data_IF_796247927787
#
_entry.id   IF_796247927787
#
_cell.length_a   1.000
_cell.length_b   1.000
_cell.length_c   1.000
_cell.angle_alpha   90.00
_cell.angle_beta   90.00
_cell.angle_gamma   90.00
#
_symmetry.space_group_name_H-M   'P 1'
#
loop_
_entity.id
_entity.type
_entity.pdbx_description
1 polymer ?
#
# COMPACT_ATOMS: atom_id res chain seq x y z
N UNK A 1 -57.65 -9.45 8.59
CA UNK A 1 -56.87 -8.67 9.30
C UNK A 1 -55.79 -9.26 9.37
N UNK A 2 -55.51 -10.52 9.77
CA UNK A 2 -54.33 -11.26 10.36
C UNK A 2 -53.25 -11.21 9.18
N UNK A 3 -53.71 -11.19 7.95
CA UNK A 3 -52.84 -11.42 6.73
C UNK A 3 -51.97 -9.60 6.41
N UNK A 4 -52.80 -9.05 6.25
CA UNK A 4 -52.41 -7.64 6.27
C UNK A 4 -51.43 -7.00 7.20
N UNK A 5 -51.85 -7.34 8.55
CA UNK A 5 -51.21 -6.94 8.99
C UNK A 5 -49.12 -7.86 9.76
N UNK A 6 -49.12 -9.24 8.96
CA UNK A 6 -48.44 -10.02 8.73
C UNK A 6 -47.19 -9.37 7.47
N UNK A 7 -48.50 -8.57 5.98
CA UNK A 7 -47.56 -8.38 4.90
C UNK A 7 -47.18 -7.12 5.39
N UNK A 8 -47.54 -5.76 6.37
CA UNK A 8 -46.98 -5.02 7.30
C UNK A 8 -45.54 -4.98 7.47
N UNK A 9 -45.69 -5.92 8.83
CA UNK A 9 -44.43 -6.34 9.27
C UNK A 9 -43.29 -7.20 8.53
N UNK A 10 -43.69 -7.62 7.61
CA UNK A 10 -42.76 -8.53 6.75
C UNK A 10 -41.95 -7.03 5.54
N UNK A 11 -42.78 -6.20 4.96
CA UNK A 11 -42.38 -4.49 4.84
C UNK A 11 -41.55 -4.07 5.35
N UNK A 12 -41.81 -3.51 6.97
CA UNK A 12 -40.97 -2.87 7.70
C UNK A 12 -39.72 -3.84 7.64
N UNK A 13 -39.80 -4.72 7.79
CA UNK A 13 -38.72 -5.80 8.61
C UNK A 13 -37.92 -5.64 7.04
N UNK A 14 -38.18 -5.54 5.47
CA UNK A 14 -37.41 -5.35 4.33
C UNK A 14 -36.92 -4.14 4.30
N UNK A 15 -37.64 -3.22 4.28
CA UNK A 15 -37.16 -1.69 4.71
C UNK A 15 -35.94 -1.67 5.60
N UNK A 16 -35.70 -2.05 7.01
CA UNK A 16 -34.89 -2.37 7.89
C UNK A 16 -33.45 -2.76 7.39
N UNK A 17 -34.03 -3.70 6.64
CA UNK A 17 -32.31 -4.85 5.91
C UNK A 17 -32.26 -3.67 4.65
N UNK A 18 -32.58 -2.51 3.92
CA UNK A 18 -32.10 -2.03 3.08
C UNK A 18 -31.02 -0.64 3.51
N UNK A 19 -31.62 -0.36 4.80
CA UNK A 19 -31.07 1.10 5.24
C UNK A 19 -29.10 0.59 5.46
N UNK A 20 -29.02 -0.40 5.86
CA UNK A 20 -27.56 -0.75 6.05
C UNK A 20 -26.87 -0.84 4.69
N UNK A 21 -27.54 -1.31 3.48
CA UNK A 21 -26.63 -1.50 2.28
C UNK A 21 -26.76 0.22 1.95
N UNK A 22 -27.72 0.53 1.63
CA UNK A 22 -27.76 1.75 0.94
C UNK A 22 -26.28 2.93 1.20
N UNK A 23 -26.80 2.61 3.43
CA UNK A 23 -25.72 3.77 3.69
C UNK A 23 -23.99 3.21 3.30
N UNK A 24 -23.94 1.79 2.74
CA UNK A 24 -22.66 1.34 2.51
C UNK A 24 -22.45 1.47 1.06
N UNK A 25 -23.52 1.49 0.23
CA UNK A 25 -23.49 1.85 -1.22
C UNK A 25 -23.26 3.37 -1.45
N UNK A 26 -23.43 4.24 -0.77
CA UNK A 26 -23.29 6.02 -0.76
C UNK A 26 -21.72 6.14 -0.17
N UNK A 27 -21.42 5.54 1.19
CA UNK A 27 -19.77 5.64 1.27
C UNK A 27 -19.52 4.97 0.43
N UNK A 28 -19.67 3.89 -0.39
CA UNK A 28 -18.43 3.24 -1.05
C UNK A 28 -18.41 4.34 -2.54
N UNK A 29 -19.73 4.90 -3.09
CA UNK A 29 -19.23 5.71 -3.89
C UNK A 29 -18.65 6.91 -3.99
N UNK A 30 -18.63 7.75 -2.92
CA UNK A 30 -17.70 8.53 -2.30
C UNK A 30 -16.30 7.88 -1.87
N UNK A 31 -16.25 6.43 -1.65
CA UNK A 31 -15.33 6.38 -1.41
C UNK A 31 -14.10 5.91 -2.90
N UNK A 32 -15.10 5.41 -3.88
CA UNK A 32 -14.76 5.55 -5.42
C UNK A 32 -13.94 6.59 -5.30
N UNK A 33 -14.65 7.54 -4.98
CA UNK A 33 -14.74 8.88 -5.88
C UNK A 33 -13.28 9.51 -5.36
N UNK A 34 -13.05 9.39 -4.19
CA UNK A 34 -11.86 9.83 -3.18
C UNK A 34 -10.87 9.42 -3.45
N UNK A 35 -10.73 7.83 -4.25
CA UNK A 35 -9.54 7.18 -4.31
C UNK A 35 -8.77 7.65 -5.66
N UNK A 36 -10.24 7.81 -6.43
CA UNK A 36 -9.94 8.23 -7.96
C UNK A 36 -9.11 9.78 -7.95
N UNK A 37 -9.82 10.29 -6.82
CA UNK A 37 -9.71 12.00 -6.98
C UNK A 37 -8.22 12.19 -6.28
N UNK A 38 -7.16 11.11 -5.97
CA UNK A 38 -5.68 11.42 -5.31
C UNK A 38 -5.05 11.57 -6.48
N UNK A 39 -5.55 11.70 -7.47
CA UNK A 39 -5.15 12.51 -9.21
C UNK A 39 -4.90 14.05 -8.81
N UNK A 40 -5.73 14.92 -8.17
CA UNK A 40 -5.40 16.26 -7.92
C UNK A 40 -3.43 16.18 -7.33
N UNK A 41 -3.52 15.54 -6.32
CA UNK A 41 -2.13 15.53 -5.73
C UNK A 41 -1.13 15.38 -6.41
N UNK A 42 -1.09 14.90 -7.68
CA UNK A 42 0.27 14.41 -8.72
C UNK A 42 0.46 15.17 -9.28
N UNK A 43 -0.55 16.44 -10.13
CA UNK A 43 -0.31 17.52 -11.00
C UNK A 43 -0.37 18.66 -10.15
N UNK A 44 -0.16 18.88 -8.87
CA UNK A 44 0.27 20.23 -8.19
C UNK A 44 1.48 20.39 -8.24
N UNK A 45 1.29 21.35 -8.62
CA UNK A 45 3.10 22.25 -8.28
C UNK A 45 3.60 22.58 -7.41
N UNK A 46 2.63 22.46 -6.11
CA UNK A 46 2.98 22.86 -5.10
C UNK A 46 3.31 21.84 -4.06
N UNK A 47 4.55 21.61 -3.90
CA UNK A 47 4.74 20.33 -3.26
C UNK A 47 4.61 20.35 -1.47
N UNK A 48 4.82 21.97 -0.80
CA UNK A 48 4.31 22.15 0.14
C UNK A 48 3.11 21.67 0.55
N UNK A 49 2.18 22.31 0.12
CA UNK A 49 0.47 22.59 0.01
C UNK A 49 -0.03 20.62 -0.34
N UNK A 50 0.88 20.14 -0.69
CA UNK A 50 0.65 18.73 -0.98
C UNK A 50 1.07 17.90 0.47
N UNK A 51 2.41 17.99 0.90
CA UNK A 51 3.00 18.05 2.17
C UNK A 51 2.12 18.32 3.30
N UNK A 52 1.21 19.52 3.19
CA UNK A 52 0.28 20.13 4.39
C UNK A 52 -1.17 19.25 4.37
N UNK A 53 -1.41 18.76 2.95
CA UNK A 53 -3.05 18.74 2.60
C UNK A 53 -2.80 16.80 3.08
N UNK A 54 -2.05 16.01 2.56
CA UNK A 54 -1.78 14.72 2.98
C UNK A 54 -2.10 14.34 4.00
N UNK A 55 -1.80 14.44 5.24
CA UNK A 55 -2.52 14.16 6.58
C UNK A 55 -3.68 13.92 6.72
N UNK A 56 -4.22 15.18 6.08
CA UNK A 56 -5.80 15.01 6.86
C UNK A 56 -6.40 14.00 5.50
N UNK A 57 -6.23 14.05 4.59
CA UNK A 57 -6.69 13.36 2.79
C UNK A 57 -6.60 11.71 3.79
N UNK A 58 -5.31 11.31 4.14
CA UNK A 58 -5.37 10.30 4.40
C UNK A 58 -5.75 9.75 5.71
N UNK A 59 -6.01 10.73 6.65
CA UNK A 59 -7.00 10.44 7.83
C UNK A 59 -8.61 10.50 7.56
N UNK A 60 -8.69 10.82 6.49
CA UNK A 60 -10.26 11.11 6.57
C UNK A 60 -10.43 9.35 5.31
N UNK A 61 -9.58 8.94 4.45
CA UNK A 61 -10.03 7.76 3.78
C UNK A 61 -9.39 6.56 5.00
N UNK A 62 -8.72 7.00 6.42
CA UNK A 62 -8.44 5.90 6.87
C UNK A 62 -10.14 5.86 7.92
N UNK A 63 -10.93 6.95 8.34
CA UNK A 63 -12.05 7.03 8.74
C UNK A 63 -13.51 6.40 7.80
N UNK A 64 -13.36 6.35 6.49
CA UNK A 64 -14.28 5.45 5.83
C UNK A 64 -13.97 4.23 5.99
N UNK A 65 -12.22 3.52 5.96
CA UNK A 65 -12.28 2.39 5.90
C UNK A 65 -12.65 1.62 7.17
N UNK A 66 -12.75 2.00 8.17
CA UNK A 66 -13.32 1.58 9.46
C UNK A 66 -15.12 1.28 8.91
N UNK A 67 -15.24 2.05 8.01
CA UNK A 67 -17.03 1.63 7.38
C UNK A 67 -17.02 0.44 6.32
N UNK A 68 -15.98 0.93 5.70
CA UNK A 68 -15.50 -0.04 4.68
C UNK A 68 -14.10 -0.90 4.68
N UNK A 69 -14.38 -1.64 5.37
CA UNK A 69 -12.90 -2.23 5.50
C UNK A 69 -12.49 -3.25 4.39
N UNK A 70 -13.29 -3.96 3.64
CA UNK A 70 -12.95 -4.62 2.51
C UNK A 70 -13.20 -3.79 1.14
N UNK A 71 -12.99 -2.91 1.53
CA UNK A 71 -13.36 -1.95 0.11
C UNK A 71 -11.59 -1.91 -0.70
N UNK A 72 -11.27 -2.67 -1.48
CA UNK A 72 -10.13 -2.59 -2.31
C UNK A 72 -9.50 -1.39 -2.62
N UNK A 73 -9.97 -0.63 -3.37
CA UNK A 73 -9.45 0.73 -4.08
C UNK A 73 -9.38 1.96 -2.95
N UNK A 74 -10.07 1.70 -2.00
CA UNK A 74 -10.06 2.48 -0.50
C UNK A 74 -8.57 1.67 0.05
N UNK A 75 -8.45 0.69 0.12
CA UNK A 75 -7.62 -0.37 0.97
C UNK A 75 -5.78 0.12 0.15
N UNK A 76 -6.16 0.41 -1.26
CA UNK A 76 -4.67 0.82 -2.18
C UNK A 76 -4.68 1.95 -2.18
N UNK A 77 -5.52 2.87 -1.92
CA UNK A 77 -5.18 4.68 -1.60
C UNK A 77 -4.51 4.60 -0.35
N UNK A 78 -5.23 4.21 0.40
CA UNK A 78 -4.56 4.34 1.68
C UNK A 78 -2.74 3.36 2.29
N UNK A 79 -2.69 2.45 1.11
CA UNK A 79 -1.42 2.04 1.21
C UNK A 79 -0.28 2.96 0.55
N UNK A 80 -0.91 2.94 -1.12
CA UNK A 80 -0.22 3.77 -1.96
C UNK A 80 0.39 5.61 -1.18
N UNK A 81 -1.18 6.34 -0.56
CA UNK A 81 -0.87 7.18 -0.12
C UNK A 81 -0.01 7.69 1.14
N UNK A 82 -0.33 6.51 2.15
CA UNK A 82 0.76 6.42 3.28
C UNK A 82 2.53 5.78 3.27
N UNK A 83 2.57 5.53 1.77
CA UNK A 83 3.87 4.62 1.16
C UNK A 83 4.55 6.42 0.99
N UNK A 84 3.44 7.03 -0.01
CA UNK A 84 4.18 8.17 -0.71
C UNK A 84 3.94 9.37 -0.12
N UNK A 85 3.34 9.63 0.42
CA UNK A 85 3.75 10.74 2.22
C UNK A 85 4.90 10.10 3.16
N UNK A 86 5.48 9.33 3.46
CA UNK A 86 6.18 8.40 4.30
C UNK A 86 7.75 9.11 3.63
N UNK A 87 7.54 8.35 1.88
CA UNK A 87 8.89 8.21 1.15
C UNK A 87 9.03 9.59 0.46
N UNK A 88 7.96 10.48 0.50
CA UNK A 88 8.44 11.70 -0.59
C UNK A 88 8.48 12.69 0.34
N UNK A 89 8.32 12.81 2.47
CA UNK A 89 7.92 14.08 2.71
C UNK A 89 8.55 13.61 4.42
N UNK A 90 8.50 12.38 4.34
CA UNK A 90 9.15 12.33 5.98
C UNK A 90 10.69 11.43 6.04
N UNK A 91 11.13 10.68 4.95
CA UNK A 91 12.43 10.20 4.65
C UNK A 91 13.64 10.99 4.34
N UNK A 92 13.07 11.71 3.30
CA UNK A 92 14.36 12.67 3.04
C UNK A 92 14.58 13.66 4.40
N UNK A 93 13.96 14.45 4.87
CA UNK A 93 14.18 15.65 6.08
C UNK A 93 15.34 13.88 7.33
N UNK A 94 15.16 12.85 7.34
CA UNK A 94 15.99 11.92 8.18
C UNK A 94 17.25 12.59 8.26
N UNK A 95 17.78 12.57 6.90
CA UNK A 95 19.95 12.50 6.82
C UNK A 95 19.34 14.48 7.69
N UNK A 96 19.14 15.29 6.32
CA UNK A 96 19.76 16.66 6.88
C UNK A 96 19.48 16.80 8.59
N UNK A 97 18.59 16.38 9.37
CA UNK A 97 17.96 16.11 10.52
C UNK A 97 19.11 15.63 11.16
N UNK A 98 19.97 14.37 10.93
CA UNK A 98 20.80 13.39 11.83
C UNK A 98 22.26 14.51 11.74
N UNK A 99 22.43 15.50 10.67
CA UNK A 99 23.61 16.36 10.92
C UNK A 99 23.64 17.83 11.98
N UNK A 100 22.34 17.58 12.40
CA UNK A 100 21.62 18.43 13.03
C UNK A 100 21.51 18.24 14.93
N UNK A 101 20.27 17.13 14.73
CA UNK A 101 20.12 16.84 16.16
C UNK A 101 19.43 15.14 15.67
N UNK A 102 20.89 13.96 16.18
CA UNK A 102 20.50 12.70 16.60
C UNK A 102 19.21 12.04 16.95
N UNK A 103 18.97 13.01 18.01
CA UNK A 103 17.50 12.57 18.58
C UNK A 103 16.85 12.39 18.14
N UNK A 104 15.88 13.93 17.74
CA UNK A 104 15.08 13.78 16.19
C UNK A 104 15.09 13.01 15.12
N UNK A 105 16.03 13.18 14.97
CA UNK A 105 16.23 12.05 13.41
C UNK A 105 15.88 10.58 13.78
N UNK A 106 16.40 10.03 14.62
CA UNK A 106 15.47 8.99 15.15
C UNK A 106 14.24 9.18 15.66
N UNK A 107 13.81 10.04 16.00
CA UNK A 107 11.60 10.14 16.30
C UNK A 107 11.64 10.07 14.88
N UNK A 108 12.37 10.95 13.75
CA UNK A 108 11.45 10.65 13.19
C UNK A 108 11.81 9.50 11.78
N UNK A 109 12.97 9.13 11.69
CA UNK A 109 13.12 7.63 11.53
C UNK A 109 11.88 6.69 12.01
N UNK A 110 11.45 6.71 13.01
CA UNK A 110 10.66 5.67 13.90
C UNK A 110 9.33 6.29 13.40
N UNK A 111 8.75 7.67 13.20
CA UNK A 111 7.79 7.63 12.38
C UNK A 111 7.21 7.71 11.07
N UNK A 112 8.53 7.29 9.73
CA UNK A 112 8.55 7.38 8.96
C UNK A 112 8.17 5.99 8.90
N UNK A 113 8.86 5.25 9.82
CA UNK A 113 8.63 3.25 9.83
C UNK A 113 7.38 2.96 9.92
N UNK A 114 6.73 3.51 11.39
CA UNK A 114 5.15 3.60 11.66
C UNK A 114 4.08 3.58 10.47
N UNK A 115 4.99 4.76 9.15
CA UNK A 115 3.58 5.04 8.47
C UNK A 115 3.60 4.28 7.06
N UNK A 116 4.87 3.51 7.27
CA UNK A 116 5.29 2.53 6.26
C UNK A 116 4.33 1.21 6.42
N UNK A 117 5.01 0.53 7.44
CA UNK A 117 4.02 -0.96 8.26
C UNK A 117 2.72 0.11 8.18
N UNK A 118 1.81 0.55 8.72
CA UNK A 118 0.48 1.21 8.20
C UNK A 118 0.37 1.14 6.91
N UNK A 119 1.30 1.45 5.56
CA UNK A 119 0.88 1.05 4.28
C UNK A 119 0.94 -0.14 4.12
N UNK A 120 1.61 -0.84 4.36
CA UNK A 120 1.94 -2.81 4.12
C UNK A 120 0.55 -3.17 4.73
N UNK A 121 -0.02 -2.83 5.73
CA UNK A 121 -1.17 -3.46 6.55
C UNK A 121 -2.58 -3.20 5.41
N UNK A 122 -2.32 -2.17 4.95
CA UNK A 122 -3.34 -1.65 4.40
C UNK A 122 -3.25 -2.42 2.74
N UNK A 123 -1.76 -2.31 2.24
CA UNK A 123 -1.70 -3.31 1.21
C UNK A 123 -2.09 -4.82 1.57
N UNK A 124 -1.84 -5.33 2.50
CA UNK A 124 -1.83 -6.45 2.54
C UNK A 124 -3.58 -7.02 2.92
N UNK A 125 -4.04 -6.24 3.58
CA UNK A 125 -5.24 -5.74 3.45
C UNK A 125 -6.61 -5.88 2.42
N UNK A 126 -5.82 -5.18 1.23
CA UNK A 126 -6.17 -5.33 -0.22
C UNK A 126 -6.05 -6.56 -0.40
N UNK A 127 -4.70 -7.79 -0.45
CA UNK A 127 -4.45 -8.65 -0.95
C UNK A 127 -5.03 -9.72 -0.26
N UNK A 128 -5.29 -9.51 1.20
CA UNK A 128 -6.48 -10.47 2.02
C UNK A 128 -7.53 -10.65 1.17
N UNK A 129 -8.51 -9.33 0.79
CA UNK A 129 -9.77 -9.65 0.36
C UNK A 129 -9.73 -9.83 -1.15
N UNK A 130 -9.17 -9.91 -1.70
CA UNK A 130 -8.99 -10.21 -3.36
C UNK A 130 -8.58 -12.11 -3.10
N UNK A 131 -7.69 -12.26 -1.89
CA UNK A 131 -6.89 -13.54 -1.69
C UNK A 131 -7.17 -14.09 -0.51
N UNK A 132 -8.23 -14.69 0.02
CA UNK A 132 -8.27 -14.76 1.51
C UNK A 132 -7.27 -15.90 1.80
N UNK A 133 -7.01 -15.54 3.31
CA UNK A 133 -5.75 -16.03 3.78
C UNK A 133 -4.49 -15.62 3.28
N UNK A 134 -4.12 -14.51 3.02
CA UNK A 134 -3.28 -13.92 1.84
C UNK A 134 -1.85 -13.61 2.90
N UNK A 135 -2.64 -13.36 3.93
CA UNK A 135 -1.59 -12.29 5.27
C UNK A 135 -1.34 -12.82 5.73
N UNK A 136 -1.63 -14.72 6.02
CA UNK A 136 -0.90 -15.88 6.90
C UNK A 136 -0.34 -16.47 6.01
N UNK A 137 -0.66 -16.52 4.99
CA UNK A 137 0.04 -17.74 3.64
C UNK A 137 1.55 -16.78 3.91
N UNK A 138 1.58 -15.67 3.61
CA UNK A 138 2.76 -15.08 3.08
C UNK A 138 3.92 -15.16 4.02
N UNK A 139 3.70 -15.30 4.89
CA UNK A 139 4.65 -15.60 5.76
C UNK A 139 5.10 -17.29 6.40
N UNK A 140 4.31 -17.95 5.92
CA UNK A 140 4.97 -19.15 5.64
C UNK A 140 5.29 -19.61 4.61
N UNK A 141 4.96 -19.38 3.51
CA UNK A 141 5.49 -19.88 2.28
C UNK A 141 4.81 -18.68 1.35
N UNK A 142 6.15 -17.75 1.60
CA UNK A 142 5.70 -16.57 0.35
C UNK A 142 5.52 -16.97 -1.06
N UNK A 143 6.37 -17.80 -1.68
CA UNK A 143 6.87 -17.63 -3.27
C UNK A 143 5.23 -18.43 -3.72
N UNK A 144 4.83 -19.44 -2.93
CA UNK A 144 3.56 -20.01 -3.21
C UNK A 144 2.39 -18.93 -3.08
N UNK A 145 2.43 -18.65 -2.31
CA UNK A 145 1.25 -16.95 -1.43
C UNK A 145 0.83 -16.31 -2.86
N UNK A 146 2.06 -15.82 -3.24
CA UNK A 146 1.92 -14.92 -4.45
C UNK A 146 1.46 -15.20 -5.70
N UNK A 147 1.45 -16.56 -6.38
CA UNK A 147 1.61 -17.38 -7.71
C UNK A 147 -0.14 -16.76 -7.72
N UNK A 148 -0.63 -17.31 -7.10
CA UNK A 148 -2.37 -17.12 -7.42
C UNK A 148 -2.67 -15.30 -7.29
N UNK A 149 -1.96 -14.32 -7.43
CA UNK A 149 -2.71 -13.07 -7.54
C UNK A 149 -2.09 -12.83 -8.94
N UNK A 150 -3.09 -12.22 -9.03
CA UNK A 150 -3.74 -12.21 -11.42
C UNK A 150 -2.60 -10.05 -11.37
N UNK A 151 -2.74 -10.55 -12.94
CA UNK A 151 -2.07 -9.12 -13.13
C UNK A 151 -3.02 -7.72 -12.97
N UNK A 152 -4.18 -7.81 -12.77
CA UNK A 152 -5.51 -6.87 -11.95
C UNK A 152 -4.91 -6.07 -11.03
N UNK A 153 -4.00 -6.87 -10.27
CA UNK A 153 -3.32 -6.53 -8.86
C UNK A 153 -2.79 -6.76 -8.51
N UNK A 154 -1.47 -6.19 -9.84
CA UNK A 154 -0.41 -5.65 -9.26
C UNK A 154 0.40 -4.74 -8.54
N UNK A 155 -1.04 -3.65 -8.71
CA UNK A 155 -0.70 -2.03 -7.37
C UNK A 155 -0.16 -2.69 -6.03
N UNK A 156 -1.73 -4.19 -5.73
CA UNK A 156 -1.27 -4.10 -4.85
C UNK A 156 -0.42 -4.90 -3.99
N UNK A 157 0.44 -5.50 -5.05
CA UNK A 157 1.92 -6.60 -4.53
C UNK A 157 2.88 -5.33 -4.66
N UNK A 158 2.64 -4.20 -5.92
CA UNK A 158 4.08 -3.02 -5.99
C UNK A 158 3.54 -1.96 -4.05
N UNK A 159 2.36 -1.68 -3.70
CA UNK A 159 2.72 -1.22 -2.44
C UNK A 159 2.67 -2.09 -1.19
N UNK A 160 2.23 -3.14 -1.49
CA UNK A 160 3.19 -4.40 -0.51
C UNK A 160 4.64 -4.21 -0.40
N UNK A 161 5.05 -4.28 -1.46
CA UNK A 161 6.56 -4.72 -1.50
C UNK A 161 7.20 -3.50 -1.33
N UNK A 162 6.86 -2.14 -2.10
CA UNK A 162 6.90 -1.05 -1.28
C UNK A 162 6.91 -0.12 0.00
N UNK A 163 6.05 -0.58 0.57
CA UNK A 163 6.00 -0.05 2.02
C UNK A 163 6.55 -0.83 2.90
N UNK A 164 6.70 -1.99 2.38
CA UNK A 164 7.45 -3.18 3.54
C UNK A 164 9.01 -2.72 3.25
N UNK A 165 9.63 -2.95 2.05
CA UNK A 165 10.71 -2.95 1.56
C UNK A 165 11.47 -1.74 2.37
N UNK A 166 10.72 0.16 2.28
CA UNK A 166 11.24 1.10 2.47
C UNK A 166 10.96 1.01 4.43
N UNK A 167 10.29 0.40 4.92
CA UNK A 167 10.12 0.02 6.58
C UNK A 167 11.26 -0.48 6.70
N UNK A 168 11.89 -1.74 6.24
CA UNK A 168 13.13 -2.95 6.92
C UNK A 168 14.24 -1.69 5.80
N UNK A 169 14.29 -0.77 4.90
CA UNK A 169 15.13 0.06 5.04
C UNK A 169 15.76 0.93 5.90
N UNK A 170 14.50 1.57 6.48
CA UNK A 170 14.80 2.04 7.41
C UNK A 170 14.83 1.53 8.88
N UNK A 171 14.78 0.34 9.38
CA UNK A 171 15.09 -0.71 10.41
C UNK A 171 15.82 -1.50 10.21
N UNK A 172 17.37 -1.38 9.65
CA UNK A 172 18.56 -2.05 9.50
C UNK A 172 18.54 -2.79 10.89
N UNK A 173 18.36 -2.09 11.86
CA UNK A 173 19.03 -2.27 13.28
C UNK A 173 17.91 -3.48 13.79
N UNK A 174 16.67 -3.42 13.34
CA UNK A 174 15.15 -4.37 13.66
C UNK A 174 15.81 -6.23 12.89
N UNK A 175 16.12 -6.51 13.47
CA UNK A 175 16.68 -7.93 13.20
C UNK A 175 15.64 -8.54 12.53
N UNK A 176 13.93 -8.25 13.26
CA UNK A 176 13.08 -9.19 13.13
C UNK A 176 12.60 -8.54 11.41
N UNK A 177 12.49 -7.35 11.12
CA UNK A 177 12.25 -7.07 9.89
C UNK A 177 13.07 -7.14 9.20
N UNK A 178 13.87 -7.60 9.18
CA UNK A 178 15.04 -7.85 8.13
C UNK A 178 14.80 -8.91 7.89
N UNK A 179 14.64 -10.07 8.85
CA UNK A 179 14.05 -11.64 8.40
C UNK A 179 13.10 -11.63 7.40
N UNK A 180 11.96 -10.61 7.16
CA UNK A 180 10.92 -10.52 6.07
C UNK A 180 11.36 -9.90 4.85
N UNK A 181 12.93 -9.76 4.70
CA UNK A 181 13.40 -9.56 2.90
C UNK A 181 12.77 -10.20 2.21
N UNK A 182 13.27 -11.78 2.37
CA UNK A 182 12.04 -12.51 1.51
C UNK A 182 10.81 -12.12 1.00
N UNK A 183 9.69 -11.52 1.79
CA UNK A 183 8.22 -11.82 1.75
C UNK A 183 8.32 -10.51 0.84
N UNK A 184 9.36 -9.17 0.69
CA UNK A 184 9.05 -8.17 -0.09
C UNK A 184 9.77 -8.70 -1.17
N UNK A 185 10.81 -9.58 -1.52
CA UNK A 185 11.37 -10.56 -2.97
C UNK A 185 9.97 -11.43 -3.07
N UNK A 186 9.66 -12.14 -3.26
CA UNK A 186 8.54 -12.62 -3.23
C UNK A 186 6.87 -11.69 -3.69
N UNK A 187 6.85 -10.77 -3.33
CA UNK A 187 5.75 -9.94 -3.95
C UNK A 187 6.41 -9.13 -4.74
N UNK A 188 7.57 -8.26 -5.20
CA UNK A 188 7.50 -7.75 -6.29
C UNK A 188 8.14 -8.53 -7.27
N UNK A 189 8.66 -9.94 -7.46
CA UNK A 189 9.47 -10.57 -8.32
C UNK A 189 7.78 -11.27 -8.80
N UNK A 190 6.88 -11.44 -8.21
CA UNK A 190 5.52 -11.86 -8.89
C UNK A 190 4.80 -10.81 -9.53
N UNK A 191 5.00 -9.28 -9.33
CA UNK A 191 4.17 -8.04 -9.66
C UNK A 191 5.40 -8.10 -11.02
N UNK A 192 6.42 -8.07 -10.87
CA UNK A 192 7.49 -7.57 -11.78
C UNK A 192 7.24 -9.44 -13.49
N UNK A 193 6.73 -10.49 -12.85
CA UNK A 193 6.59 -12.11 -13.50
C UNK A 193 5.05 -11.55 -14.41
N UNK A 194 4.33 -10.79 -13.93
CA UNK A 194 2.58 -10.26 -14.24
C UNK A 194 2.80 -9.58 -15.45
N UNK A 195 3.45 -8.80 -14.91
CA UNK A 195 3.74 -7.50 -16.33
C UNK A 195 5.28 -6.40 -15.85
N UNK A 196 6.01 -6.31 -16.31
CA UNK A 196 7.73 -5.92 -16.04
C UNK A 196 7.00 -4.42 -16.91
N UNK A 197 6.84 -4.19 -17.52
CA UNK A 197 6.27 -2.68 -17.85
C UNK A 197 5.46 -1.84 -17.05
N UNK A 198 4.78 -2.39 -16.40
CA UNK A 198 3.94 -1.60 -15.20
C UNK A 198 4.21 -0.54 -14.80
N UNK A 199 2.96 0.32 -15.01
CA UNK A 199 3.59 1.79 -14.34
C UNK A 199 5.19 2.28 -15.23
N UNK A 200 5.24 2.43 -16.39
CA UNK A 200 5.99 3.08 -17.33
C UNK A 200 7.37 2.28 -16.73
N UNK A 201 7.37 0.98 -16.16
CA UNK A 201 8.71 0.41 -15.47
C UNK A 201 8.98 0.52 -14.21
N UNK A 202 8.09 0.71 -12.96
CA UNK A 202 8.14 0.90 -11.96
C UNK A 202 8.00 -0.27 -11.02
N UNK A 203 8.56 -0.73 -11.39
CA UNK A 203 8.78 -2.70 -10.96
C UNK A 203 10.11 -2.25 -11.51
N UNK A 204 11.24 -2.37 -12.26
CA UNK A 204 12.62 -1.69 -13.21
C UNK A 204 13.18 -0.83 -11.44
N UNK A 205 12.50 0.23 -11.13
CA UNK A 205 12.51 1.45 -10.56
C UNK A 205 13.34 0.84 -8.86
N UNK A 206 11.99 -0.05 -8.42
CA UNK A 206 11.87 -0.55 -7.61
C UNK A 206 13.23 -1.58 -7.27
N UNK A 207 13.29 -2.34 -8.47
CA UNK A 207 14.40 -3.75 -8.72
C UNK A 207 15.95 -3.03 -8.48
N UNK A 208 16.17 -1.82 -9.10
CA UNK A 208 17.16 -1.18 -8.99
C UNK A 208 17.93 -1.59 -7.43
N UNK A 209 17.13 -0.80 -6.68
CA UNK A 209 17.64 -0.72 -5.38
C UNK A 209 17.59 -1.67 -4.44
N UNK A 210 17.08 -2.56 -4.48
CA UNK A 210 16.13 -4.17 -3.95
C UNK A 210 17.60 -5.01 -4.35
N UNK A 211 18.09 -4.92 -5.91
CA UNK A 211 18.95 -5.86 -6.65
C UNK A 211 20.96 -5.12 -5.80
N UNK A 212 20.31 -3.90 -5.31
CA UNK A 212 21.74 -2.73 -4.70
C UNK A 212 22.30 -3.46 -2.97
N UNK A 213 21.81 -4.49 -2.84
CA UNK A 213 21.55 -5.12 -1.23
C UNK A 213 23.00 -5.56 -1.12
N UNK A 214 23.90 -6.41 -2.04
CA UNK A 214 25.15 -7.13 -1.92
C UNK A 214 24.76 -8.55 -2.27
N UNK A 215 25.84 -9.08 -2.99
CA UNK A 215 25.36 -10.50 -2.99
C UNK A 215 24.87 -11.49 -2.13
N UNK A 216 25.82 -11.46 -0.88
CA UNK A 216 25.30 -12.23 0.58
C UNK A 216 24.56 -11.64 1.09
N UNK A 217 23.73 -10.63 0.48
CA UNK A 217 22.07 -10.86 1.07
C UNK A 217 21.22 -10.84 -0.08
N UNK A 218 21.66 -11.71 -1.42
CA UNK A 218 20.49 -12.04 -2.70
C UNK A 218 20.43 -11.20 -3.55
N UNK A 219 21.09 -9.74 -3.26
CA UNK A 219 21.36 -9.07 -4.45
C UNK A 219 22.49 -9.18 -5.74
N UNK A 220 22.05 -8.15 -6.95
CA UNK A 220 23.24 -8.33 -7.94
C UNK A 220 23.36 -6.88 -8.78
N UNK A 221 24.79 -6.66 -8.78
CA UNK A 221 24.87 -5.21 -9.10
C UNK A 221 24.79 -5.46 -10.83
N UNK A 222 25.00 -6.47 -11.24
CA UNK A 222 24.54 -6.64 -13.12
C UNK A 222 23.21 -6.54 -12.84
N UNK A 223 22.31 -7.33 -12.55
CA UNK A 223 20.90 -7.31 -12.54
C UNK A 223 20.26 -5.61 -12.12
N UNK A 224 21.05 -5.25 -11.13
CA UNK A 224 20.46 -4.06 -10.84
C UNK A 224 20.80 -2.73 -12.13
N UNK A 225 21.53 -3.20 -13.13
CA UNK A 225 22.03 -2.24 -14.44
C UNK A 225 21.10 -2.58 -14.56
N UNK A 226 21.06 -3.92 -14.80
CA UNK A 226 20.12 -4.60 -16.25
C UNK A 226 18.58 -3.63 -15.77
N UNK A 227 17.97 -3.77 -14.95
CA UNK A 227 16.94 -3.10 -14.70
C UNK A 227 16.68 -1.53 -15.02
N UNK A 228 17.87 -0.82 -14.80
CA UNK A 228 18.06 0.61 -14.37
C UNK A 228 18.08 0.86 -16.49
N UNK A 229 18.98 0.00 -17.15
CA UNK A 229 18.67 0.23 -18.65
C UNK A 229 17.22 -0.22 -19.36
N UNK A 230 16.41 -0.94 -18.34
CA UNK A 230 15.53 -1.39 -18.88
C UNK A 230 14.19 -0.70 -19.00
N UNK A 231 14.42 0.24 -16.97
CA UNK A 231 13.50 1.65 -16.95
C UNK A 231 13.75 2.71 -17.72
N UNK A 232 14.75 3.44 -18.28
CA UNK A 232 15.32 4.13 -19.06
C UNK A 232 14.62 3.95 -20.43
N UNK A 233 14.07 2.86 -20.74
CA UNK A 233 14.06 2.46 -21.92
C UNK A 233 12.30 2.48 -22.60
N UNK A 234 11.51 2.45 -21.08
CA UNK A 234 10.02 2.86 -20.96
C UNK A 234 9.82 3.66 -20.63
N UNK A 235 10.22 5.01 -20.27
CA UNK A 235 10.24 6.10 -19.90
C UNK A 235 10.39 7.37 -20.95
#
# INVERSE_FOLDING_TARGET
>A
MSALRRATFALVALTMLGGCSLKKMAVKTVADSLAEGSSGYTTDEDPDLIREALPFGLKTLEGLSATLPTHRPLLRSLASGFTSYAVGFLVPEIRPMEEIDLDRAREQRVRARKMLIRARDYALRSLEVGYPGFKTAIYSDPKATVERVKVEDIADLYWAAASWGSAISLGKDQMDLVAEVPLVDALIRRAFALDDAWEQGSLHEFLIVFESRGESSGGSYARAREHFERAMALS
#
